data_IF_753150054473
#
_entry.id   IF_753150054473
#
_cell.length_a   1.000
_cell.length_b   1.000
_cell.length_c   1.000
_cell.angle_alpha   90.00
_cell.angle_beta   90.00
_cell.angle_gamma   90.00
#
_symmetry.space_group_name_H-M   'P 1'
#
loop_
_entity.id
_entity.type
_entity.pdbx_description
1 polymer ?
#
# COMPACT_ATOMS: atom_id res chain seq x y z
N UNK A 1 -20.71 -19.36 -8.11
CA UNK A 1 -19.57 -18.18 -8.36
C UNK A 1 -20.63 -17.31 -8.18
N UNK A 2 -20.43 -16.91 -6.79
CA UNK A 2 -21.84 -15.83 -6.32
C UNK A 2 -21.63 -14.30 -7.04
N UNK A 3 -22.94 -14.24 -7.73
CA UNK A 3 -23.09 -12.72 -8.06
C UNK A 3 -22.58 -11.62 -6.85
N UNK A 4 -21.36 -10.74 -7.57
CA UNK A 4 -20.99 -9.52 -6.42
C UNK A 4 -21.72 -8.29 -7.76
N UNK A 5 -22.89 -8.57 -7.83
CA UNK A 5 -23.73 -6.92 -8.86
C UNK A 5 -23.96 -6.29 -8.36
N UNK A 6 -24.38 -6.27 -6.84
CA UNK A 6 -24.44 -5.12 -6.06
C UNK A 6 -23.42 -4.98 -4.89
N UNK A 7 -23.30 -3.45 -5.20
CA UNK A 7 -21.88 -2.43 -4.64
C UNK A 7 -22.13 -1.79 -3.90
N UNK A 8 -24.09 -1.49 -3.66
CA UNK A 8 -24.97 -0.18 -3.34
C UNK A 8 -24.68 -0.17 -1.80
N UNK A 9 -24.27 -1.23 -1.13
CA UNK A 9 -24.10 -1.61 0.23
C UNK A 9 -22.46 -1.80 0.76
N UNK A 10 -21.54 -1.41 -0.40
CA UNK A 10 -20.21 -1.34 0.45
C UNK A 10 -19.97 -0.42 0.99
N UNK A 11 -19.95 -0.36 2.69
CA UNK A 11 -19.62 0.78 3.44
C UNK A 11 -18.32 0.29 3.99
N UNK A 12 -17.59 0.65 3.67
CA UNK A 12 -16.55 0.19 4.96
C UNK A 12 -16.10 1.87 5.81
N UNK A 13 -15.97 1.62 7.05
CA UNK A 13 -15.03 3.05 7.83
C UNK A 13 -14.40 3.83 7.05
N UNK A 14 -14.14 4.76 7.31
CA UNK A 14 -13.06 5.60 6.90
C UNK A 14 -11.80 5.06 7.52
N UNK A 15 -10.63 5.20 7.12
CA UNK A 15 -9.24 4.31 7.47
C UNK A 15 -9.43 5.90 8.71
N UNK A 16 -8.76 5.58 9.73
CA UNK A 16 -8.37 6.42 10.79
C UNK A 16 -6.86 6.51 10.45
N UNK A 17 -6.41 7.72 10.98
CA UNK A 17 -4.92 8.04 10.99
C UNK A 17 -3.70 6.91 11.42
N UNK A 18 -4.31 5.95 12.24
CA UNK A 18 -3.30 4.84 13.00
C UNK A 18 -2.97 4.15 11.71
N UNK A 19 -4.51 3.32 11.56
CA UNK A 19 -4.66 2.44 10.12
C UNK A 19 -3.55 3.41 8.95
N UNK A 20 -3.92 4.28 8.70
CA UNK A 20 -3.26 4.75 7.60
C UNK A 20 -1.75 4.92 7.62
N UNK A 21 -0.99 4.97 8.50
CA UNK A 21 0.35 5.04 9.05
C UNK A 21 0.54 3.93 9.31
N UNK A 22 -0.01 2.89 9.45
CA UNK A 22 0.05 1.05 9.18
C UNK A 22 0.44 0.47 8.11
N UNK A 23 -0.66 1.03 7.35
CA UNK A 23 -0.90 1.03 5.83
C UNK A 23 0.86 1.48 5.20
N UNK A 24 0.87 2.72 5.24
CA UNK A 24 2.31 3.32 4.90
C UNK A 24 3.55 2.41 5.31
N UNK A 25 3.49 2.04 6.52
CA UNK A 25 4.67 0.93 7.26
C UNK A 25 5.08 -0.15 6.17
N UNK A 26 3.78 -0.99 5.87
CA UNK A 26 3.80 -2.28 4.96
C UNK A 26 4.12 -1.88 3.92
N UNK A 27 3.80 -1.03 3.01
CA UNK A 27 4.08 -0.18 2.24
C UNK A 27 5.70 0.12 1.97
N UNK A 28 6.02 0.77 2.92
CA UNK A 28 7.68 0.74 2.94
C UNK A 28 8.67 -0.89 2.96
N UNK A 29 7.62 -1.55 3.80
CA UNK A 29 8.80 -2.71 4.15
C UNK A 29 9.10 -3.26 2.75
N UNK A 30 7.67 -3.65 1.88
CA UNK A 30 7.75 -4.23 0.80
C UNK A 30 8.44 -3.65 0.02
N UNK A 31 8.01 -2.38 -0.06
CA UNK A 31 9.40 -1.90 -1.39
C UNK A 31 10.95 -2.02 -0.72
N UNK A 32 11.48 -2.02 0.43
CA UNK A 32 12.42 -2.75 1.03
C UNK A 32 12.70 -3.78 0.73
N UNK A 33 11.96 -4.77 0.90
CA UNK A 33 12.42 -6.04 0.36
C UNK A 33 12.45 -6.34 -0.93
N UNK A 34 11.59 -5.47 -1.79
CA UNK A 34 11.67 -5.86 -3.35
C UNK A 34 12.93 -5.09 -3.77
N UNK A 35 13.18 -4.26 -2.94
CA UNK A 35 14.77 -3.79 -3.68
C UNK A 35 15.85 -4.26 -2.99
N UNK A 36 15.93 -5.00 -1.58
CA UNK A 36 17.19 -5.84 -0.95
C UNK A 36 17.27 -7.00 -1.61
N UNK A 37 16.01 -7.38 -1.96
CA UNK A 37 16.35 -8.62 -2.61
C UNK A 37 17.02 -9.20 -3.59
N UNK A 38 17.14 -7.44 -4.26
CA UNK A 38 17.98 -7.63 -5.67
C UNK A 38 16.79 -8.32 -6.63
N UNK A 39 15.54 -8.14 -6.49
CA UNK A 39 14.11 -8.78 -7.13
C UNK A 39 14.03 -8.11 -8.11
N UNK A 40 14.19 -6.41 -8.06
CA UNK A 40 14.18 -5.97 -9.13
C UNK A 40 15.26 -5.79 -9.76
N UNK A 41 16.30 -5.87 -9.87
CA UNK A 41 17.63 -6.35 -10.77
C UNK A 41 17.43 -7.36 -11.18
N UNK A 42 17.17 -8.66 -10.78
CA UNK A 42 16.66 -10.12 -11.42
C UNK A 42 15.89 -9.87 -12.76
N UNK A 43 14.84 -8.98 -12.40
CA UNK A 43 13.76 -8.63 -13.66
C UNK A 43 14.73 -8.28 -15.13
N UNK A 44 15.38 -7.81 -15.34
CA UNK A 44 16.11 -7.66 -16.25
C UNK A 44 16.85 -9.01 -17.09
N UNK A 45 17.27 -10.11 -15.62
CA UNK A 45 17.62 -11.11 -15.93
C UNK A 45 17.25 -12.31 -16.38
N UNK A 46 16.05 -12.41 -15.66
CA UNK A 46 15.13 -13.48 -15.63
C UNK A 46 14.67 -14.02 -17.24
N UNK A 47 15.44 -14.69 -17.75
CA UNK A 47 14.93 -15.81 -18.76
C UNK A 47 13.84 -16.50 -18.23
N UNK A 48 12.51 -16.60 -19.36
CA UNK A 48 11.37 -17.70 -19.31
C UNK A 48 12.05 -18.94 -18.94
N UNK A 49 12.24 -19.09 -17.26
CA UNK A 49 11.95 -20.78 -17.24
C UNK A 49 10.70 -21.24 -16.69
N UNK A 50 10.57 -22.90 -17.13
CA UNK A 50 9.24 -23.40 -17.34
C UNK A 50 8.30 -23.66 -16.14
N UNK A 51 8.20 -22.34 -15.62
CA UNK A 51 7.13 -21.96 -14.56
C UNK A 51 6.75 -20.91 -14.41
N UNK A 52 5.30 -20.86 -15.51
CA UNK A 52 4.93 -19.23 -15.90
C UNK A 52 4.97 -18.57 -15.11
N UNK A 53 4.99 -17.70 -14.14
CA UNK A 53 4.67 -16.48 -13.20
C UNK A 53 5.73 -15.96 -13.55
N UNK A 54 5.89 -15.15 -14.57
CA UNK A 54 6.51 -14.04 -14.34
C UNK A 54 5.70 -12.81 -13.83
N UNK A 55 5.96 -12.85 -12.57
CA UNK A 55 5.35 -11.48 -11.80
C UNK A 55 6.02 -10.32 -11.99
N UNK A 56 5.07 -9.47 -13.11
CA UNK A 56 5.51 -7.92 -13.05
C UNK A 56 6.55 -7.29 -11.95
N UNK A 57 7.45 -7.22 -11.71
CA UNK A 57 7.99 -7.01 -10.40
C UNK A 57 8.25 -5.55 -10.33
N UNK A 58 8.46 -4.79 -11.97
CA UNK A 58 8.43 -3.68 -11.54
C UNK A 58 7.05 -2.83 -11.82
N UNK A 59 5.70 -3.55 -12.51
CA UNK A 59 4.34 -2.96 -12.14
C UNK A 59 4.16 -3.32 -10.83
N UNK A 60 4.54 -4.11 -10.03
CA UNK A 60 4.39 -4.40 -8.71
C UNK A 60 5.18 -2.98 -7.61
N UNK A 61 6.21 -3.21 -8.07
CA UNK A 61 6.91 -1.49 -7.51
C UNK A 61 6.22 -0.53 -7.50
N UNK A 62 5.70 -0.07 -9.14
CA UNK A 62 4.85 0.79 -9.62
C UNK A 62 3.69 1.02 -8.54
N UNK A 63 2.85 0.19 -8.59
CA UNK A 63 1.77 -0.64 -7.61
C UNK A 63 1.97 0.38 -5.98
N UNK A 64 2.71 -0.38 -5.57
CA UNK A 64 3.33 -0.12 -4.27
C UNK A 64 3.54 1.45 -4.03
N UNK A 65 4.24 2.29 -4.96
CA UNK A 65 4.66 3.59 -5.05
C UNK A 65 3.08 4.17 -5.52
N UNK A 66 2.26 3.87 -6.28
CA UNK A 66 1.38 4.76 -5.99
C UNK A 66 0.32 4.58 -5.01
N UNK A 67 0.19 3.40 -4.28
CA UNK A 67 -0.59 2.78 -2.96
C UNK A 67 0.21 4.37 -2.04
N UNK A 68 1.64 4.17 -1.97
CA UNK A 68 2.12 4.72 -0.89
C UNK A 68 1.30 6.30 -1.06
N UNK A 69 1.18 7.09 -2.31
CA UNK A 69 1.28 8.63 -2.68
C UNK A 69 -0.37 8.66 -1.99
N UNK A 70 -0.92 7.46 -2.71
CA UNK A 70 -2.12 7.80 -1.81
C UNK A 70 -2.60 8.00 -0.78
N UNK A 71 -2.12 6.92 0.36
CA UNK A 71 -2.46 7.01 1.68
C UNK A 71 -1.12 8.10 1.88
N UNK A 72 -0.34 8.68 1.66
CA UNK A 72 0.85 9.98 2.37
C UNK A 72 -0.42 10.63 1.77
N UNK A 73 -1.67 11.21 0.81
CA UNK A 73 -2.38 12.13 0.41
C UNK A 73 -3.18 12.32 1.19
N UNK A 74 -4.54 11.31 1.65
CA UNK A 74 -5.09 11.19 2.75
C UNK A 74 -4.58 11.31 3.59
N UNK A 75 -3.73 11.03 4.56
CA UNK A 75 -2.91 11.59 5.79
C UNK A 75 -2.67 12.44 6.02
N UNK A 76 -2.12 13.41 4.76
CA UNK A 76 -1.93 15.11 4.63
C UNK A 76 -3.40 15.71 4.79
N UNK A 77 -4.25 15.13 4.10
CA UNK A 77 -5.67 15.67 4.25
C UNK A 77 -6.64 16.12 5.26
N UNK A 78 -6.39 14.53 6.31
CA UNK A 78 -6.72 14.68 7.69
C UNK A 78 -6.36 15.95 8.32
N UNK A 79 -7.29 17.17 8.58
CA UNK A 79 -6.57 18.24 9.35
C UNK A 79 -6.49 17.85 10.64
N UNK A 80 -5.22 18.29 10.96
CA UNK A 80 -4.43 18.26 12.47
C UNK A 80 -5.52 18.96 13.68
N UNK A 81 -6.44 18.22 13.28
CA UNK A 81 -6.91 18.58 14.75
C UNK A 81 -7.18 17.98 15.99
N UNK A 82 -6.82 18.28 17.17
CA UNK A 82 -6.91 17.82 18.62
C UNK A 82 -5.47 17.29 19.17
N UNK A 83 -3.95 17.79 18.86
CA UNK A 83 -3.70 17.62 20.11
C UNK A 83 -3.84 18.97 21.03
N UNK A 84 -4.61 19.15 21.37
CA UNK A 84 -4.83 20.36 22.46
C UNK A 84 -6.33 19.56 23.31
N UNK A 85 -5.88 19.24 24.78
CA UNK A 85 -6.43 18.65 26.22
C UNK A 85 -5.76 17.41 25.86
N UNK A 86 -5.85 16.95 27.15
CA UNK A 86 -5.61 17.23 28.58
C UNK A 86 -4.24 16.52 29.12
N UNK A 87 -3.42 17.43 29.58
CA UNK A 87 -2.41 17.55 30.78
C UNK A 87 -2.71 19.17 31.34
N UNK A 88 -3.54 19.29 32.26
CA UNK A 88 -3.55 19.90 32.86
C UNK A 88 -4.68 19.73 34.15
N UNK A 89 -3.69 18.61 34.77
CA UNK A 89 -4.34 18.52 36.06
C UNK A 89 -2.80 18.26 36.72
#
# INVERSE_FOLDING_TARGET
MSDLSDLEHVSGDELTPVQIRGILNQIDLDITNLVRDGKLAAINYSVAGDSGVTTNRAANLQALLTARQYYQSLLNEIPSFQISQASLE
#
